data_IF_459288441436
#
_entry.id   IF_459288441436
#
_cell.length_a   1.000
_cell.length_b   1.000
_cell.length_c   1.000
_cell.angle_alpha   90.00
_cell.angle_beta   90.00
_cell.angle_gamma   90.00
#
_symmetry.space_group_name_H-M   'P 1'
#
loop_
_entity.id
_entity.type
_entity.pdbx_description
1 polymer ?
#
# COMPACT_ATOMS: atom_id res chain seq x y z
N UNK A 1 3.55 2.62 -21.87
CA UNK A 1 4.03 3.22 -21.62
C UNK A 1 5.45 3.21 -20.64
N UNK A 2 6.51 3.47 -21.15
CA UNK A 2 8.06 3.27 -19.96
C UNK A 2 7.36 3.60 -18.45
N UNK A 3 8.02 2.81 -17.54
CA UNK A 3 8.35 3.23 -15.96
C UNK A 3 8.84 4.50 -15.94
N UNK A 4 9.86 4.96 -16.32
CA UNK A 4 10.15 6.03 -16.49
C UNK A 4 10.22 7.32 -17.03
N UNK A 5 8.80 7.52 -17.92
CA UNK A 5 7.82 8.34 -18.51
C UNK A 5 6.56 7.91 -17.63
N UNK A 6 6.21 7.29 -16.67
CA UNK A 6 4.80 7.20 -15.86
C UNK A 6 5.49 8.05 -14.48
N UNK A 7 6.65 7.78 -13.91
CA UNK A 7 7.12 8.60 -13.09
C UNK A 7 7.46 9.86 -13.25
N UNK A 8 7.56 10.64 -14.25
CA UNK A 8 7.63 11.96 -15.07
C UNK A 8 6.27 12.68 -14.95
N UNK A 9 4.82 11.89 -14.88
CA UNK A 9 3.80 13.01 -14.89
C UNK A 9 3.60 13.85 -13.98
N UNK A 10 3.45 14.75 -14.12
CA UNK A 10 2.68 15.90 -13.23
C UNK A 10 1.39 14.89 -12.24
N UNK A 11 0.64 14.45 -12.76
CA UNK A 11 -0.71 13.38 -12.06
C UNK A 11 -0.28 12.41 -11.15
N UNK A 12 1.05 11.66 -12.01
CA UNK A 12 1.18 10.19 -11.21
C UNK A 12 1.89 10.48 -9.82
N UNK A 13 2.64 11.43 -9.50
CA UNK A 13 3.48 11.84 -8.28
C UNK A 13 2.63 12.46 -7.23
N UNK A 14 2.70 12.38 -6.36
CA UNK A 14 2.53 13.31 -5.22
C UNK A 14 4.00 13.59 -4.94
N UNK A 15 3.96 15.64 -5.39
CA UNK A 15 5.52 15.91 -4.54
C UNK A 15 5.89 15.57 -2.84
N UNK A 16 6.82 14.94 -2.29
CA UNK A 16 6.70 14.77 -0.90
C UNK A 16 6.43 16.03 -0.23
N UNK A 17 5.71 16.00 0.58
CA UNK A 17 5.00 16.94 1.39
C UNK A 17 6.00 17.23 2.95
N UNK A 18 6.53 18.19 3.36
CA UNK A 18 7.96 18.79 4.20
C UNK A 18 7.03 17.83 5.98
N UNK A 19 5.84 17.65 5.89
CA UNK A 19 5.55 16.71 7.26
C UNK A 19 5.85 15.54 6.15
N UNK A 20 5.93 14.78 5.46
CA UNK A 20 6.16 13.63 5.49
C UNK A 20 7.79 13.27 5.10
N UNK A 21 8.76 14.33 4.47
CA UNK A 21 9.87 14.12 4.42
C UNK A 21 10.09 14.21 6.04
N UNK A 22 9.62 14.95 6.90
CA UNK A 22 9.81 15.02 8.41
C UNK A 22 10.03 13.54 9.08
N UNK A 23 8.55 13.29 8.67
CA UNK A 23 8.36 11.59 9.02
C UNK A 23 9.39 10.66 8.38
N UNK A 24 9.59 10.62 7.82
CA UNK A 24 11.00 9.89 6.52
C UNK A 24 12.07 9.87 7.57
N UNK A 25 12.41 11.21 7.58
CA UNK A 25 13.80 11.27 8.12
C UNK A 25 13.75 10.89 10.00
N UNK A 26 12.76 10.38 10.44
CA UNK A 26 13.05 9.56 11.61
C UNK A 26 12.98 8.25 11.97
N UNK A 27 13.15 7.51 10.82
CA UNK A 27 13.33 6.25 10.31
C UNK A 27 14.67 5.72 10.95
N UNK A 28 15.86 6.74 10.46
CA UNK A 28 17.08 6.30 10.87
C UNK A 28 17.67 7.26 11.86
N UNK A 29 16.47 7.81 13.35
CA UNK A 29 17.03 7.97 14.68
C UNK A 29 16.81 7.14 15.59
N UNK A 30 17.86 7.20 16.26
CA UNK A 30 17.92 6.07 17.63
C UNK A 30 16.84 6.73 18.67
N UNK A 31 17.15 8.33 18.64
CA UNK A 31 16.04 8.95 19.47
C UNK A 31 14.99 10.36 18.63
N UNK A 32 13.80 10.21 19.06
CA UNK A 32 12.85 11.13 17.99
C UNK A 32 12.37 11.88 19.60
N UNK A 33 12.08 13.16 19.13
CA UNK A 33 11.34 14.23 19.88
C UNK A 33 9.82 13.69 19.43
N UNK A 34 9.16 12.98 20.12
CA UNK A 34 7.33 12.69 19.87
C UNK A 34 6.46 13.93 20.43
N UNK A 35 7.03 15.10 21.14
CA UNK A 35 6.29 16.75 21.06
C UNK A 35 6.93 16.89 19.36
N UNK A 36 7.43 17.06 18.70
CA UNK A 36 8.04 17.67 18.08
C UNK A 36 6.81 16.93 16.73
N UNK A 37 7.68 15.79 16.49
CA UNK A 37 6.23 15.14 15.67
C UNK A 37 4.68 15.14 15.69
N UNK A 38 4.42 15.19 16.64
CA UNK A 38 2.97 15.40 17.38
C UNK A 38 2.34 17.08 16.98
N UNK A 39 3.41 18.01 16.99
CA UNK A 39 3.25 19.69 16.91
C UNK A 39 3.02 19.36 15.42
N UNK A 40 4.10 18.47 14.28
CA UNK A 40 4.18 18.72 13.17
C UNK A 40 3.04 18.39 12.45
N UNK A 41 2.65 16.99 12.82
CA UNK A 41 1.00 16.56 12.18
C UNK A 41 0.14 17.63 13.01
N UNK A 42 -0.10 17.91 13.88
CA UNK A 42 -1.12 18.88 14.36
C UNK A 42 -1.17 19.83 13.55
N UNK A 43 -0.23 20.49 12.98
CA UNK A 43 -0.23 21.67 12.24
C UNK A 43 -1.52 21.59 10.68
N UNK A 44 -1.54 20.12 10.24
CA UNK A 44 -2.63 19.76 9.02
C UNK A 44 -3.72 18.75 9.92
N UNK A 45 -4.81 20.18 9.93
CA UNK A 45 -6.25 19.32 10.67
C UNK A 45 -6.79 18.18 9.49
N UNK A 46 -6.16 18.23 8.50
CA UNK A 46 -6.87 16.98 7.82
C UNK A 46 -5.79 15.86 7.67
N UNK A 47 -4.87 16.16 8.16
CA UNK A 47 -4.18 14.66 8.43
C UNK A 47 -4.49 14.66 9.80
N UNK A 48 -4.25 15.57 10.81
CA UNK A 48 -4.99 14.60 12.31
C UNK A 48 -6.23 14.23 12.13
N UNK A 49 -7.06 14.89 11.49
CA UNK A 49 -8.47 13.93 11.42
C UNK A 49 -8.54 12.90 10.52
N UNK A 50 -7.87 12.45 9.94
CA UNK A 50 -7.45 11.42 9.05
C UNK A 50 -6.58 10.07 9.85
N UNK A 51 -5.66 10.54 10.78
CA UNK A 51 -5.04 9.69 11.82
C UNK A 51 -5.99 9.25 12.79
N UNK A 52 -6.34 10.48 13.46
CA UNK A 52 -7.37 10.07 14.34
C UNK A 52 -8.81 9.05 14.22
N UNK A 53 -9.24 9.05 12.79
CA UNK A 53 -10.30 8.40 12.61
C UNK A 53 -9.48 7.17 12.74
N UNK A 54 -8.23 6.85 11.65
CA UNK A 54 -7.79 5.41 11.58
C UNK A 54 -7.58 4.86 12.99
N UNK A 55 -7.07 5.49 13.64
CA UNK A 55 -6.38 5.23 15.03
C UNK A 55 -7.49 4.90 15.53
N UNK A 56 -8.78 5.52 15.79
CA UNK A 56 -9.88 4.94 16.89
C UNK A 56 -10.45 4.22 16.15
N UNK A 57 -10.67 3.58 14.96
CA UNK A 57 -11.11 2.36 14.41
C UNK A 57 -11.16 0.90 15.41
N UNK A 58 -12.58 0.39 15.04
CA UNK A 58 -12.68 -0.67 16.26
C UNK A 58 -11.41 -1.76 15.86
N UNK A 59 -10.66 -1.92 14.67
CA UNK A 59 -9.42 -2.21 14.58
C UNK A 59 -8.49 -2.03 14.91
N UNK A 60 -8.00 -0.94 15.74
CA UNK A 60 -6.84 -0.67 16.70
C UNK A 60 -7.44 -1.29 18.50
N UNK A 61 -9.09 -1.47 18.28
CA UNK A 61 -9.57 -2.01 19.79
C UNK A 61 -9.08 -1.48 21.12
N UNK A 62 -8.63 0.09 20.45
CA UNK A 62 -8.59 1.35 21.44
C UNK A 62 -9.89 0.95 23.01
N UNK A 63 -9.15 0.84 24.23
CA UNK A 63 -9.97 1.08 25.43
C UNK A 63 -10.50 2.63 25.55
N UNK A 64 -9.87 3.45 25.11
CA UNK A 64 -10.11 5.03 25.08
C UNK A 64 -9.55 5.46 23.59
N UNK A 65 -10.12 6.43 23.63
CA UNK A 65 -10.44 7.36 22.01
C UNK A 65 -8.89 8.12 22.29
N UNK A 66 -8.26 8.25 21.49
CA UNK A 66 -7.33 9.17 21.08
C UNK A 66 -8.00 10.58 20.90
N UNK A 67 -7.53 11.21 21.48
CA UNK A 67 -8.31 12.58 21.31
C UNK A 67 -6.92 13.97 20.51
N UNK A 68 -5.79 13.52 20.56
CA UNK A 68 -4.93 14.14 20.01
C UNK A 68 -3.59 13.14 19.49
N UNK A 69 -3.10 13.87 18.68
CA UNK A 69 -1.89 13.24 17.54
C UNK A 69 -0.80 12.46 18.82
N UNK A 70 -0.36 13.25 20.14
CA UNK A 70 0.45 12.81 21.44
C UNK A 70 -1.02 11.86 21.93
N UNK A 71 -1.90 11.58 21.98
CA UNK A 71 -2.60 10.52 22.37
C UNK A 71 -2.39 9.21 21.44
N UNK A 72 -3.13 9.49 19.72
CA UNK A 72 -1.90 8.91 19.42
C UNK A 72 -1.16 8.39 19.32
N UNK A 73 0.38 9.10 19.82
CA UNK A 73 1.66 8.19 19.48
C UNK A 73 1.59 7.39 20.95
N UNK A 74 1.00 8.31 21.79
CA UNK A 74 0.70 7.27 23.14
C UNK A 74 0.31 5.85 23.42
N UNK A 75 -0.42 5.68 22.57
CA UNK A 75 -1.01 4.38 22.49
C UNK A 75 -0.80 3.51 21.21
N UNK A 76 -0.43 3.83 20.06
CA UNK A 76 0.03 3.06 19.21
C UNK A 76 1.00 3.11 18.92
N UNK A 77 2.00 4.10 19.50
CA UNK A 77 3.66 4.34 19.35
C UNK A 77 4.10 4.99 17.80
N UNK A 78 4.75 5.86 18.18
CA UNK A 78 5.05 6.46 17.09
C UNK A 78 5.24 5.86 15.23
N UNK A 79 5.54 4.50 15.39
CA UNK A 79 5.80 3.99 14.16
C UNK A 79 4.73 3.69 13.37
N UNK A 80 3.82 3.18 14.26
CA UNK A 80 2.17 2.97 13.66
C UNK A 80 1.85 4.37 13.02
N UNK A 81 1.58 5.25 14.20
CA UNK A 81 1.23 7.00 13.64
C UNK A 81 2.06 7.37 12.55
N UNK A 82 3.45 7.80 12.51
CA UNK A 82 4.06 7.69 11.38
C UNK A 82 3.71 7.17 10.04
N UNK A 83 3.38 5.54 9.99
CA UNK A 83 2.77 4.87 8.96
C UNK A 83 1.62 5.60 8.48
N UNK A 84 0.68 5.19 9.14
CA UNK A 84 -0.52 5.62 9.01
C UNK A 84 -0.49 7.39 8.56
N UNK A 85 0.21 8.67 8.91
CA UNK A 85 0.23 9.85 8.33
C UNK A 85 0.91 9.52 7.10
N UNK A 86 1.78 8.80 6.77
CA UNK A 86 2.00 9.12 5.41
C UNK A 86 1.14 8.18 4.67
N UNK A 87 0.25 6.69 4.60
CA UNK A 87 -0.78 6.46 4.22
C UNK A 87 -1.34 7.41 3.88
N UNK A 88 -2.13 8.40 5.15
CA UNK A 88 -2.99 9.35 4.95
C UNK A 88 -2.59 10.73 4.19
N UNK A 89 -1.37 10.85 3.72
CA UNK A 89 -0.71 11.81 2.76
C UNK A 89 -0.77 11.41 1.52
N UNK A 90 -0.57 10.15 1.07
CA UNK A 90 -0.92 9.84 -0.13
C UNK A 90 -2.51 9.54 -0.30
N UNK A 91 -2.92 8.79 0.57
CA UNK A 91 -4.50 8.76 0.92
C UNK A 91 -5.52 10.71 0.55
N UNK A 92 -4.68 11.52 0.75
CA UNK A 92 -4.82 13.01 0.41
C UNK A 92 -4.66 13.67 -1.00
N UNK A 93 -3.82 12.72 -1.70
CA UNK A 93 -3.42 13.16 -3.03
C UNK A 93 -3.77 12.26 -4.03
N UNK A 94 -4.61 11.35 -3.39
CA UNK A 94 -5.05 11.00 -4.76
C UNK A 94 -6.76 10.44 -4.20
N UNK A 95 -7.07 11.76 -4.39
CA UNK A 95 -8.65 11.91 -4.03
C UNK A 95 -9.85 11.22 -4.83
N UNK A 96 -9.70 10.94 -6.24
CA UNK A 96 -10.41 9.69 -6.70
C UNK A 96 -9.06 9.18 -7.76
N UNK A 97 -9.20 7.81 -7.97
CA UNK A 97 -8.46 7.19 -8.70
C UNK A 97 -9.52 6.41 -9.98
N UNK A 98 -9.32 6.30 -11.30
CA UNK A 98 -10.83 5.63 -11.63
C UNK A 98 -9.98 4.55 -11.39
N UNK A 99 -11.60 3.53 -11.54
CA UNK A 99 -11.12 1.89 -11.33
C UNK A 99 -10.57 1.57 -10.11
N UNK A 100 -10.31 2.42 -9.08
CA UNK A 100 -9.80 1.92 -7.78
C UNK A 100 -10.87 1.90 -7.06
N UNK A 101 -11.41 1.36 -5.70
CA UNK A 101 -12.39 1.43 -4.30
C UNK A 101 -11.35 1.73 -3.17
N UNK A 102 -11.05 3.30 -3.42
CA UNK A 102 -9.90 3.60 -2.14
C UNK A 102 -10.19 3.12 -0.85
N UNK A 103 -11.26 3.35 -0.29
CA UNK A 103 -11.71 2.33 0.27
C UNK A 103 -10.97 0.76 0.78
N UNK A 104 -11.40 0.00 0.03
CA UNK A 104 -11.30 -1.05 0.06
C UNK A 104 -9.20 -1.20 -0.15
N UNK A 105 -8.96 -0.43 -0.66
CA UNK A 105 -7.43 -0.46 -0.97
C UNK A 105 -6.37 0.18 0.12
N UNK A 106 -7.68 0.50 0.89
CA UNK A 106 -6.40 1.13 2.18
C UNK A 106 -6.43 0.28 2.98
N UNK A 107 -8.03 -0.40 3.37
CA UNK A 107 -8.63 -1.09 4.39
C UNK A 107 -7.61 -2.75 3.95
N UNK A 108 -7.48 -3.09 2.79
CA UNK A 108 -6.22 -4.00 2.07
C UNK A 108 -4.50 -4.04 2.33
N UNK A 109 -4.53 -2.54 2.14
CA UNK A 109 -2.80 -2.07 3.01
C UNK A 109 -2.65 -1.95 4.44
N UNK A 110 -4.03 -1.43 5.17
CA UNK A 110 -3.87 -2.05 6.35
C UNK A 110 -3.82 -2.96 6.99
N UNK A 111 -4.60 -3.80 6.89
CA UNK A 111 -4.71 -5.45 6.38
C UNK A 111 -3.43 -6.28 6.64
N UNK A 112 -2.81 -5.72 5.30
CA UNK A 112 -1.07 -6.05 4.96
C UNK A 112 -0.34 -5.56 5.88
N UNK A 113 -0.05 -4.33 6.40
CA UNK A 113 0.73 -3.88 7.04
C UNK A 113 1.16 -4.73 8.57
N UNK A 114 -0.63 -5.20 8.94
CA UNK A 114 -0.70 -5.86 10.05
C UNK A 114 -0.53 -7.23 10.09
N UNK A 115 -0.54 -7.86 9.19
CA UNK A 115 -0.60 -9.48 9.00
C UNK A 115 1.17 -9.29 8.98
N UNK A 116 2.24 -8.58 7.95
CA UNK A 116 3.75 -8.46 7.99
C UNK A 116 4.11 -8.14 9.18
N UNK A 117 3.39 -7.18 9.81
CA UNK A 117 4.13 -7.25 11.22
C UNK A 117 4.27 -8.42 12.20
N UNK A 118 2.73 -9.01 11.93
CA UNK A 118 2.46 -10.22 13.24
C UNK A 118 3.23 -11.72 12.30
N UNK A 119 3.82 -11.71 11.05
CA UNK A 119 4.78 -12.74 10.73
C UNK A 119 5.77 -12.33 10.54
N UNK A 120 6.27 -11.45 11.22
CA UNK A 120 8.21 -10.85 11.01
C UNK A 120 8.58 -10.79 13.17
N UNK A 121 7.72 -10.54 13.66
CA UNK A 121 7.59 -10.83 14.97
C UNK A 121 8.39 -11.47 15.70
N UNK A 122 7.43 -12.86 15.43
CA UNK A 122 8.69 -14.43 16.11
C UNK A 122 9.60 -14.47 16.00
N UNK A 123 9.85 -13.82 14.05
CA UNK A 123 10.99 -14.25 13.37
C UNK A 123 12.30 -13.13 13.43
N UNK A 124 12.18 -12.01 14.82
CA UNK A 124 12.72 -11.28 15.08
C UNK A 124 13.09 -10.41 13.94
N UNK A 125 12.76 -10.65 12.90
CA UNK A 125 13.19 -9.30 11.57
C UNK A 125 11.96 -8.26 12.35
N UNK A 126 12.77 -7.01 11.62
CA UNK A 126 12.36 -5.81 11.72
C UNK A 126 10.55 -5.17 11.71
N UNK A 127 9.58 -5.63 12.28
CA UNK A 127 8.47 -5.67 11.92
C UNK A 127 7.80 -3.92 12.15
N UNK A 128 8.82 -3.16 12.14
CA UNK A 128 8.05 -1.99 12.45
C UNK A 128 8.39 -1.41 11.28
N UNK A 129 9.34 -1.72 10.19
CA UNK A 129 10.11 -1.77 8.99
C UNK A 129 8.86 -2.42 8.45
N UNK A 130 8.60 -3.63 8.45
CA UNK A 130 7.35 -4.40 7.88
C UNK A 130 6.04 -3.98 8.03
N UNK A 131 5.65 -2.79 9.13
CA UNK A 131 4.56 -2.30 8.99
C UNK A 131 4.19 -1.74 8.15
N UNK A 132 5.37 -0.58 7.51
CA UNK A 132 5.28 0.56 6.54
C UNK A 132 5.62 -0.13 6.12
N UNK A 133 6.07 -0.96 5.32
CA UNK A 133 6.43 -1.33 4.24
C UNK A 133 5.17 -1.77 3.21
N UNK A 134 4.32 -2.78 4.50
CA UNK A 134 3.18 -3.55 4.14
C UNK A 134 2.24 -2.36 3.96
N UNK A 135 2.13 -1.19 4.75
CA UNK A 135 1.18 -0.38 4.43
C UNK A 135 0.93 0.22 2.77
N UNK A 136 2.70 0.79 2.69
CA UNK A 136 2.51 1.17 1.56
C UNK A 136 3.23 0.34 0.35
N UNK A 137 3.06 -1.01 0.37
CA UNK A 137 3.53 -1.39 -0.53
C UNK A 137 2.63 -1.86 -1.75
N UNK A 138 0.99 -1.77 -1.90
CA UNK A 138 0.35 -1.24 -2.63
C UNK A 138 0.10 0.22 -3.66
N UNK A 139 1.07 0.63 -3.24
CA UNK A 139 0.84 2.63 -3.48
C UNK A 139 1.07 2.39 -5.18
N UNK A 140 1.84 1.69 -5.62
CA UNK A 140 2.18 1.67 -7.56
C UNK A 140 0.98 1.77 -8.31
N UNK A 141 -0.35 1.02 -7.21
CA UNK A 141 -1.60 0.81 -8.20
C UNK A 141 -2.00 1.46 -8.28
N UNK A 142 -2.24 3.03 -6.85
CA UNK A 142 -2.79 4.10 -7.28
C UNK A 142 -1.92 5.05 -8.26
N UNK A 143 -0.78 5.51 -8.71
CA UNK A 143 0.18 6.11 -9.34
C UNK A 143 0.12 5.12 -10.98
N UNK A 144 -0.31 4.52 -10.83
CA UNK A 144 -0.56 3.52 -12.34
C UNK A 144 -1.81 3.96 -12.74
N UNK A 145 -3.07 3.87 -11.98
CA UNK A 145 -4.48 4.13 -12.06
C UNK A 145 -4.29 5.49 -12.62
N UNK A 146 -4.03 6.50 -11.65
CA UNK A 146 -3.59 8.09 -11.82
C UNK A 146 -2.98 8.55 -13.50
N UNK A 147 -1.48 7.84 -13.68
CA UNK A 147 -0.89 7.82 -15.03
C UNK A 147 -1.17 7.59 -15.77
N UNK A 148 -1.76 6.17 -15.78
CA UNK A 148 -2.46 6.02 -17.35
C UNK A 148 -3.82 5.18 -16.95
N UNK A 149 -4.84 5.87 -16.82
CA UNK A 149 -6.16 5.21 -16.44
C UNK A 149 -6.93 3.88 -17.84
N UNK A 150 -6.47 4.78 -18.77
CA UNK A 150 -7.56 4.23 -19.45
C UNK A 150 -6.62 2.35 -19.78
N UNK A 151 -5.07 2.46 -19.69
CA UNK A 151 -4.31 1.27 -19.50
C UNK A 151 -4.96 0.54 -18.14
N UNK A 152 -5.13 0.80 -17.41
CA UNK A 152 -5.41 0.41 -15.99
C UNK A 152 -7.20 -0.31 -16.22
N UNK A 153 -7.68 0.55 -16.52
CA UNK A 153 -9.56 -0.23 -17.04
C UNK A 153 -8.98 -1.18 -18.22
N UNK A 154 -7.92 -1.42 -19.00
CA UNK A 154 -8.60 -2.19 -19.98
C UNK A 154 -7.38 -3.47 -19.28
N UNK A 155 -6.85 -3.40 -18.25
CA UNK A 155 -6.06 -4.65 -17.31
C UNK A 155 -7.40 -4.66 -16.36
N UNK A 156 -7.80 -3.92 -15.80
CA UNK A 156 -8.87 -4.10 -14.80
C UNK A 156 -10.61 -5.01 -15.52
N UNK A 157 -10.23 -4.69 -17.07
CA UNK A 157 -11.74 -6.25 -17.18
C UNK A 157 -11.25 -6.95 -17.24
N UNK A 158 -10.10 -7.53 -17.32
CA UNK A 158 -9.56 -8.93 -17.48
C UNK A 158 -8.81 -9.34 -16.42
N UNK A 159 -8.53 -8.50 -15.07
CA UNK A 159 -7.67 -8.88 -13.65
C UNK A 159 -8.05 -7.68 -12.73
N UNK A 160 -9.04 -7.99 -11.51
CA UNK A 160 -9.26 -7.63 -10.78
C UNK A 160 -7.85 -6.60 -10.35
N UNK A 161 -7.87 -5.92 -9.36
CA UNK A 161 -6.56 -4.66 -8.74
C UNK A 161 -6.00 -5.89 -7.49
N UNK A 162 -7.11 -6.52 -6.93
CA UNK A 162 -6.40 -7.24 -5.80
C UNK A 162 -6.80 -8.76 -5.91
N UNK A 163 -6.92 -9.05 -7.84
CA UNK A 163 -6.23 -10.12 -8.00
C UNK A 163 -5.21 -11.02 -7.37
N UNK A 164 -4.71 -11.98 -6.81
CA UNK A 164 -3.43 -12.94 -6.98
C UNK A 164 -2.30 -12.74 -7.90
N UNK A 165 -3.04 -12.68 -9.18
CA UNK A 165 -2.22 -12.89 -10.62
C UNK A 165 -2.05 -11.54 -10.96
N UNK A 166 -2.21 -10.39 -9.96
CA UNK A 166 -2.03 -9.32 -10.67
C UNK A 166 -0.63 -8.40 -11.07
N UNK A 167 0.36 -8.91 -10.41
CA UNK A 167 1.57 -8.80 -10.59
C UNK A 167 2.34 -9.39 -11.99
N UNK A 168 1.95 -10.31 -13.18
CA UNK A 168 1.92 -11.20 -13.78
C UNK A 168 1.64 -10.54 -15.38
N UNK A 169 0.36 -9.97 -14.47
CA UNK A 169 -0.73 -9.10 -16.05
C UNK A 169 -0.36 -8.10 -15.98
N UNK A 170 0.15 -7.27 -14.87
CA UNK A 170 1.18 -5.97 -15.29
C UNK A 170 2.18 -6.02 -16.37
N UNK A 171 3.15 -7.35 -15.82
CA UNK A 171 4.42 -7.65 -16.35
C UNK A 171 4.40 -7.83 -17.99
N UNK A 172 3.06 -8.16 -18.27
CA UNK A 172 2.95 -8.94 -19.75
C UNK A 172 1.97 -7.71 -20.25
N UNK A 173 1.57 -7.09 -19.49
CA UNK A 173 0.94 -5.82 -20.77
C UNK A 173 1.65 -4.53 -20.55
N UNK A 174 3.08 -4.31 -19.23
CA UNK A 174 3.79 -2.79 -19.04
C UNK A 174 5.15 -3.29 -18.77
N UNK A 175 5.47 -4.45 -19.02
CA UNK A 175 6.91 -4.83 -18.93
C UNK A 175 7.40 -4.65 -17.44
N UNK A 176 6.35 -4.15 -16.11
CA UNK A 176 6.85 -3.56 -14.99
C UNK A 176 5.78 -4.21 -14.27
N UNK A 177 5.30 -3.63 -12.84
CA UNK A 177 4.40 -3.78 -11.95
C UNK A 177 4.28 -2.72 -10.78
N UNK A 178 3.12 -2.86 -10.26
CA UNK A 178 3.25 -1.58 -8.98
C UNK A 178 3.52 -1.41 -7.93
N UNK A 179 4.53 -2.97 -8.04
CA UNK A 179 5.60 -2.90 -6.89
C UNK A 179 7.41 -2.25 -7.39
N UNK A 180 7.33 -2.17 -9.15
CA UNK A 180 8.30 -0.68 -9.33
C UNK A 180 7.77 0.23 -9.28
N UNK A 181 6.79 0.31 -9.61
CA UNK A 181 6.28 1.94 -9.72
C UNK A 181 6.02 2.88 -8.10
N UNK A 182 5.60 1.58 -6.78
CA UNK A 182 6.08 1.57 -5.57
C UNK A 182 7.04 1.89 -5.26
N UNK A 183 7.91 0.97 -5.45
CA UNK A 183 9.61 1.21 -5.07
C UNK A 183 10.26 2.70 -5.85
N UNK A 184 10.21 3.35 -6.75
CA UNK A 184 10.52 3.96 -7.24
C UNK A 184 9.62 5.51 -6.55
N UNK A 185 8.64 5.22 -6.16
CA UNK A 185 8.28 6.73 -5.44
C UNK A 185 8.62 6.79 -3.96
N UNK A 186 9.26 5.42 -3.53
CA UNK A 186 9.77 5.37 -2.05
C UNK A 186 11.41 5.96 -2.33
N UNK A 187 11.61 5.24 -3.33
CA UNK A 187 13.17 6.06 -3.70
C UNK A 187 13.09 7.76 -3.39
N UNK A 188 12.24 7.48 -4.36
CA UNK A 188 11.97 9.27 -4.46
C UNK A 188 12.17 10.24 -3.14
N UNK A 189 11.12 9.61 -2.30
CA UNK A 189 10.84 10.54 -1.06
C UNK A 189 12.03 9.79 -0.20
N UNK A 190 12.85 9.08 -1.06
CA UNK A 190 14.15 8.86 1.00
C UNK A 190 13.96 8.04 1.71
N UNK A 191 12.78 7.47 1.25
CA UNK A 191 12.67 5.76 2.20
C UNK A 191 14.07 5.12 2.40
N UNK A 192 14.40 4.58 3.68
CA UNK A 192 15.65 3.80 3.82
C UNK A 192 15.44 2.72 2.77
N UNK A 193 16.62 1.93 2.49
CA UNK A 193 16.92 0.90 1.37
C UNK A 193 15.72 -0.20 2.16
N UNK A 194 15.95 -0.43 3.07
CA UNK A 194 15.02 -1.51 3.22
C UNK A 194 13.61 -1.56 3.17
N UNK A 195 12.97 0.22 3.49
CA UNK A 195 11.47 -0.06 2.86
C UNK A 195 11.31 -0.41 1.48
N UNK A 196 12.43 0.31 0.85
CA UNK A 196 12.69 0.11 -1.02
C UNK A 196 12.27 -1.15 -1.20
N UNK A 197 13.39 -1.64 -0.55
CA UNK A 197 13.41 -3.30 -1.38
C UNK A 197 12.11 -4.14 -0.90
N UNK A 198 11.80 -4.26 0.17
CA UNK A 198 10.93 -4.86 0.96
C UNK A 198 9.55 -4.50 -0.32
N UNK A 199 9.51 -3.25 -0.92
CA UNK A 199 8.45 -2.66 -1.84
C UNK A 199 8.67 -3.29 -2.88
N UNK A 200 10.09 -3.10 -3.66
CA UNK A 200 10.22 -3.85 -4.88
C UNK A 200 10.42 -5.21 -5.13
N UNK A 201 11.01 -6.02 -4.37
CA UNK A 201 10.82 -7.16 -4.16
C UNK A 201 9.65 -8.23 -3.67
N UNK A 202 8.56 -7.44 -3.42
CA UNK A 202 7.29 -8.26 -2.52
C UNK A 202 6.54 -9.23 -3.76
N UNK A 203 6.78 -9.36 -4.80
CA UNK A 203 5.82 -9.97 -6.12
C UNK A 203 7.33 -11.61 -6.31
N UNK A 204 8.36 -11.36 -6.14
CA UNK A 204 9.17 -12.30 -6.07
C UNK A 204 10.10 -11.99 -5.38
N UNK A 205 9.90 -12.40 -3.74
CA UNK A 205 10.87 -12.20 -3.21
C UNK A 205 12.02 -13.44 -3.25
N UNK A 206 13.28 -13.15 -2.81
CA UNK A 206 14.62 -14.18 -2.87
C UNK A 206 14.77 -14.56 -4.35
N UNK A 207 14.22 -13.93 -5.41
CA UNK A 207 14.59 -14.21 -6.66
C UNK A 207 15.96 -13.29 -6.90
N UNK A 208 16.48 -13.88 -7.99
CA UNK A 208 17.70 -12.61 -8.42
C UNK A 208 18.74 -12.65 -7.65
N UNK A 209 18.98 -13.29 -6.14
CA UNK A 209 20.18 -12.82 -5.19
C UNK A 209 19.70 -12.07 -4.68
N UNK A 210 18.56 -11.19 -4.12
CA UNK A 210 18.18 -9.99 -3.04
C UNK A 210 17.80 -11.10 -2.19
N UNK A 211 17.75 -11.28 -1.16
CA UNK A 211 16.93 -11.27 0.11
C UNK A 211 16.83 -9.90 1.15
N UNK A 212 15.73 -9.72 0.96
CA UNK A 212 15.11 -8.88 2.01
C UNK A 212 13.82 -9.79 2.79
N UNK A 213 14.32 -10.43 3.95
CA UNK A 213 13.05 -10.62 4.39
C UNK A 213 11.41 -10.50 4.62
N UNK A 214 12.10 -9.09 4.97
CA UNK A 214 10.53 -8.26 4.92
C UNK A 214 9.69 -8.06 3.80
N UNK A 215 10.44 -8.26 2.34
CA UNK A 215 9.76 -8.75 1.07
C UNK A 215 8.82 -9.66 1.21
N UNK A 216 9.48 -11.22 2.07
CA UNK A 216 8.50 -11.99 1.78
C UNK A 216 7.70 -12.15 2.99
N UNK A 217 7.62 -11.66 3.77
CA UNK A 217 6.70 -10.91 4.99
C UNK A 217 5.23 -10.40 4.25
N UNK A 218 5.26 -9.26 3.47
CA UNK A 218 4.81 -8.15 2.57
C UNK A 218 4.47 -9.62 1.60
N UNK A 219 5.11 -10.50 1.11
CA UNK A 219 4.30 -11.36 -0.14
C UNK A 219 3.32 -12.48 0.47
N UNK A 220 3.87 -13.11 1.92
CA UNK A 220 2.91 -13.96 2.48
C UNK A 220 1.53 -13.07 3.07
N UNK A 221 1.73 -11.59 3.56
CA UNK A 221 0.27 -11.29 4.57
C UNK A 221 -0.29 -10.45 3.35
N UNK A 222 0.22 -9.97 1.98
CA UNK A 222 -0.73 -9.81 0.72
C UNK A 222 -1.27 -10.86 -0.24
N UNK A 223 -0.36 -12.10 -0.11
CA UNK A 223 -0.91 -13.16 -0.54
C UNK A 223 -2.57 -13.31 0.08
N UNK A 224 -2.50 -13.64 1.70
CA UNK A 224 -3.38 -13.84 2.68
C UNK A 224 -4.28 -12.89 2.62
N UNK A 225 -4.41 -11.58 2.51
CA UNK A 225 -5.72 -10.15 2.59
C UNK A 225 -6.02 -10.58 0.90
N UNK A 226 -5.34 -10.83 0.08
CA UNK A 226 -6.42 -10.74 -1.30
C UNK A 226 -6.54 -12.17 -1.33
N UNK A 227 -6.40 -13.14 -1.27
CA UNK A 227 -7.31 -14.41 -0.55
C UNK A 227 -8.69 -14.39 0.11
N UNK A 228 -8.48 -13.34 1.06
CA UNK A 228 -9.65 -13.14 2.18
C UNK A 228 -10.76 -11.98 1.42
N UNK A 229 -10.36 -10.89 0.47
CA UNK A 229 -11.08 -10.45 -0.37
C UNK A 229 -11.41 -10.96 -2.15
N UNK A 230 -10.87 -12.12 -2.19
CA UNK A 230 -11.52 -13.07 -2.92
C UNK A 230 -12.50 -14.57 -2.17
N UNK A 231 -12.93 -13.90 -1.72
CA UNK A 231 -13.58 -14.97 -0.76
C UNK A 231 -12.65 -16.78 -1.19
N UNK A 232 -11.85 -16.56 -0.96
CA UNK A 232 -10.89 -18.06 -1.24
C UNK A 232 -11.82 -19.02 -0.42
N UNK A 233 -12.19 -20.36 -0.31
CA UNK A 233 -12.14 -21.36 0.14
C UNK A 233 -11.01 -21.58 1.11
N UNK A 234 -11.33 -22.76 1.87
CA UNK A 234 -10.10 -23.24 2.71
C UNK A 234 -9.40 -24.03 1.81
N UNK A 235 -9.92 -24.37 0.77
CA UNK A 235 -9.27 -25.77 0.16
C UNK A 235 -8.38 -24.65 -0.83
N UNK A 236 -9.11 -23.73 -1.18
CA UNK A 236 -8.43 -22.89 -2.23
C UNK A 236 -6.88 -21.96 -1.46
N UNK A 237 -7.27 -22.33 -0.68
CA UNK A 237 -6.27 -21.21 0.57
C UNK A 237 -4.98 -22.40 0.65
N UNK A 238 -5.02 -23.58 0.48
CA UNK A 238 -4.34 -24.58 0.56
C UNK A 238 -3.61 -24.36 -0.50
N UNK A 239 -4.76 -24.80 -1.76
CA UNK A 239 -3.52 -24.33 -2.76
C UNK A 239 -2.89 -23.69 -3.64
N UNK A 240 -2.98 -22.52 -2.98
CA UNK A 240 -2.68 -20.88 -3.32
C UNK A 240 -1.16 -20.32 -2.14
N UNK A 241 -1.06 -21.18 -1.23
CA UNK A 241 -0.23 -21.00 -0.12
C UNK A 241 1.13 -20.77 -0.92
N UNK A 242 1.91 -19.58 -0.70
CA UNK A 242 3.32 -19.57 -1.37
C UNK A 242 4.18 -20.29 -0.65
N UNK A 243 4.51 -22.12 -0.62
CA UNK A 243 5.41 -22.87 -0.24
C UNK A 243 6.53 -21.88 0.18
N UNK A 244 7.43 -21.79 -1.17
CA UNK A 244 8.84 -21.53 -1.54
C UNK A 244 9.24 -20.12 -0.47
N UNK A 245 8.57 -19.40 -0.27
CA UNK A 245 8.60 -18.36 0.45
C UNK A 245 8.45 -18.35 2.03
N UNK A 246 7.05 -19.34 2.35
CA UNK A 246 6.52 -19.44 3.65
C UNK A 246 7.86 -20.59 4.45
N UNK A 247 8.35 -21.17 3.66
CA UNK A 247 9.41 -22.60 4.11
C UNK A 247 11.07 -21.54 4.37
N UNK A 248 11.56 -20.68 2.98
CA UNK A 248 12.44 -19.64 3.58
C UNK A 248 12.10 -18.61 4.47
N UNK A 249 11.15 -18.23 4.82
CA UNK A 249 10.69 -17.98 5.98
C UNK A 249 10.75 -18.26 7.66
N UNK A 250 10.85 -19.61 7.52
CA UNK A 250 10.27 -20.79 8.44
C UNK A 250 8.96 -20.42 8.96
N UNK A 251 7.89 -19.76 8.25
CA UNK A 251 6.36 -19.84 8.54
C UNK A 251 5.85 -20.74 8.62
N UNK A 252 5.26 -21.38 9.57
CA UNK A 252 4.20 -22.19 9.39
C UNK A 252 2.66 -21.91 9.01
N UNK A 253 2.37 -22.61 7.57
CA UNK A 253 1.23 -22.42 7.06
C UNK A 253 -0.13 -22.06 7.46
N UNK A 254 -0.12 -23.18 8.81
CA UNK A 254 -1.54 -23.35 9.70
C UNK A 254 -1.43 -21.76 10.39
N UNK A 255 -0.55 -21.15 10.80
CA UNK A 255 -0.14 -19.91 11.05
C UNK A 255 -1.11 -18.54 10.55
N UNK A 256 -0.73 -18.92 9.02
CA UNK A 256 -1.55 -18.01 8.40
C UNK A 256 -3.36 -18.43 7.51
N UNK A 257 -3.05 -19.54 7.58
CA UNK A 257 -5.01 -20.30 7.12
C UNK A 257 -5.48 -20.47 8.20
N UNK A 258 -4.96 -19.75 9.71
CA UNK A 258 -6.17 -19.91 10.62
C UNK A 258 -6.61 -18.12 11.02
N UNK A 259 -7.75 -18.07 12.03
CA UNK A 259 -8.27 -16.94 12.56
C UNK A 259 -7.05 -16.05 12.34
N UNK A 260 -6.88 -14.99 10.88
CA UNK A 260 -6.06 -14.32 11.22
C UNK A 260 -7.40 -12.98 11.23
N UNK A 261 -6.89 -11.66 12.28
CA UNK A 261 -7.53 -10.61 12.43
C UNK A 261 -7.95 -9.93 11.27
N UNK A 262 -8.26 -9.39 10.08
CA UNK A 262 -8.68 -9.20 9.46
C UNK A 262 -9.96 -8.16 9.53
N UNK A 263 -9.75 -7.03 9.07
CA UNK A 263 -10.57 -5.89 9.03
C UNK A 263 -11.49 -6.40 7.94
N UNK A 264 -12.92 -6.58 8.15
CA UNK A 264 -13.88 -7.36 6.90
C UNK A 264 -14.91 -5.95 6.40
N UNK A 265 -15.01 -5.92 5.35
CA UNK A 265 -16.21 -5.13 4.80
C UNK A 265 -17.31 -5.17 5.45
N UNK A 266 -18.39 -4.10 5.98
CA UNK A 266 -19.89 -4.42 5.87
C UNK A 266 -20.19 -5.02 4.41
N UNK A 267 -21.47 -5.46 4.08
CA UNK A 267 -21.91 -6.21 2.83
C UNK A 267 -22.03 -4.75 1.81
N UNK A 268 -21.55 -4.19 1.31
CA UNK A 268 -21.77 -3.32 0.09
C UNK A 268 -22.11 -4.09 -1.16
N UNK A 269 -23.28 -4.27 -1.90
CA UNK A 269 -23.78 -5.05 -3.29
C UNK A 269 -22.51 -4.52 -4.51
N UNK A 270 -22.43 -5.30 -5.32
CA UNK A 270 -21.53 -5.59 -6.09
C UNK A 270 -21.84 -3.75 -7.01
N UNK A 271 -20.65 -2.45 -7.05
CA UNK A 271 -20.88 -1.70 -7.71
C UNK A 271 -19.73 -1.51 -8.75
N UNK A 272 -20.07 -1.61 -9.94
CA UNK A 272 -18.91 -1.79 -11.06
C UNK A 272 -17.87 -0.29 -10.98
N UNK A 273 -16.38 -0.54 -10.54
CA UNK A 273 -15.82 0.66 -11.14
C UNK A 273 -15.98 0.81 -12.11
N UNK A 274 -16.53 2.23 -12.82
CA UNK A 274 -16.99 3.26 -13.85
C UNK A 274 -15.43 3.52 -14.71
N UNK A 275 -14.88 2.98 -15.46
CA UNK A 275 -14.16 4.07 -16.37
C UNK A 275 -13.86 4.62 -16.56
N UNK A 276 -13.72 5.88 -17.10
CA UNK A 276 -13.55 6.97 -17.73
C UNK A 276 -13.66 6.42 -19.22
N UNK A 277 -14.75 7.44 -19.67
CA UNK A 277 -15.51 7.64 -20.93
C UNK A 277 -14.11 7.98 -22.03
N UNK A 278 -13.86 7.05 -23.14
CA UNK A 278 -13.17 7.21 -24.11
C UNK A 278 -13.28 8.68 -24.67
N UNK A 279 -12.45 9.97 -24.15
CA UNK A 279 -12.28 10.78 -25.01
C UNK A 279 -12.57 10.45 -26.54
N UNK A 280 -13.48 11.00 -27.29
CA UNK A 280 -13.40 10.78 -28.80
C UNK A 280 -12.56 12.03 -29.14
N UNK A 281 -11.15 11.91 -29.56
CA UNK A 281 -10.72 12.82 -29.93
C UNK A 281 -11.44 13.76 -31.32
N UNK A 282 -12.25 14.71 -30.77
CA UNK A 282 -12.43 15.54 -32.19
C UNK A 282 -11.29 16.75 -32.20
N UNK A 283 -11.42 15.66 -33.83
CA UNK A 283 -10.29 16.23 -35.07
C UNK A 283 -11.01 17.45 -35.09
N UNK A 284 -10.41 18.62 -34.62
CA UNK A 284 -10.92 20.27 -34.79
C UNK A 284 -9.91 20.54 -35.87
N UNK A 285 -10.23 19.82 -37.13
CA UNK A 285 -9.46 20.51 -38.74
C UNK A 285 -9.77 22.08 -38.47
N UNK A 286 -8.73 23.15 -37.75
CA UNK A 286 -8.90 24.51 -38.70
C UNK A 286 -8.40 24.34 -39.52
N UNK A 287 -9.28 24.57 -40.93
CA UNK A 287 -8.94 25.35 -41.81
C UNK A 287 -9.10 26.73 -41.92
N UNK A 288 -7.35 27.28 -41.85
CA UNK A 288 -6.96 27.92 -42.04
C UNK A 288 -7.02 28.47 -43.71
N UNK A 289 -7.70 29.67 -44.05
CA UNK A 289 -7.03 30.34 -45.41
C UNK A 289 -8.60 31.18 -45.50
N UNK A 290 -8.13 32.19 -45.57
CA UNK A 290 -7.65 33.50 -46.57
C UNK A 290 -8.61 33.94 -47.59
#
# INVERSE_FOLDING_TARGET
MRLDALMKQPLSLPTVPKIAARLISTFDQDEVDLQDIARCIGTDPVLTARLLKVANSAFFGLSRAASSVSDAINVLGLVKVRALVLGAILDVSFHSVPGMKLEQFWRYSLNTATLARTICLPLRIDENTAFTAGLLHGIGELIMHAGMPEAMCELNQHVDPLALRRGEAETAMFGYTFADVGASLARSWKFPKRIVDAIEHQLTPFENGNYEPISGAIHLAAWRCRAEESNLSGNQLVNTYPDTIGIALGVDPDSLLGGVAIIRQTADGPVTPECPERAEHADHHHTVAA
#
